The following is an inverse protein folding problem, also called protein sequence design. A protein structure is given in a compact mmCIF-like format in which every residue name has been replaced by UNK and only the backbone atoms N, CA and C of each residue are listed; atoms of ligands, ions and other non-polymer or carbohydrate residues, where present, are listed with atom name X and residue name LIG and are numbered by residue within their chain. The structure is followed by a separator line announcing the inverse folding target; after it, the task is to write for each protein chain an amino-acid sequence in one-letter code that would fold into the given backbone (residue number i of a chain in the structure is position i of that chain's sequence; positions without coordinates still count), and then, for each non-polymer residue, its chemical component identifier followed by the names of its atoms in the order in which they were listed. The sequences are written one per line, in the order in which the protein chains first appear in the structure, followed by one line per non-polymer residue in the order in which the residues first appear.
data_IF_672067624240
#
_entry.id   IF_672067624240
#
_cell.length_a   1.000
_cell.length_b   1.000
_cell.length_c   1.000
_cell.angle_alpha   90.00
_cell.angle_beta   90.00
_cell.angle_gamma   90.00
#
_symmetry.space_group_name_H-M   'P 1'
#
loop_
_entity.id
_entity.type
_entity.pdbx_description
1 polymer ?
#
# COMPACT_ATOMS: atom_id res chain seq x y z
N UNK A 1 -4.29 27.85 -28.38
CA UNK A 1 -5.75 27.58 -27.97
C UNK A 1 -6.17 26.09 -28.67
N UNK A 2 -6.25 25.50 -28.13
CA UNK A 2 -6.85 23.93 -28.30
C UNK A 2 -8.35 23.66 -27.60
N UNK A 3 -8.84 22.64 -28.48
CA UNK A 3 -10.07 22.08 -27.70
C UNK A 3 -10.11 20.21 -27.69
N UNK A 4 -9.60 20.20 -25.97
CA UNK A 4 -9.53 19.23 -25.68
C UNK A 4 -11.27 18.39 -24.62
N UNK A 5 -10.90 17.20 -24.19
CA UNK A 5 -12.08 16.56 -23.81
C UNK A 5 -12.81 16.94 -22.68
N UNK A 6 -11.94 18.09 -21.87
CA UNK A 6 -12.44 18.84 -20.98
C UNK A 6 -12.43 20.43 -21.01
N UNK A 7 -12.77 20.93 -22.31
CA UNK A 7 -12.85 22.17 -23.15
C UNK A 7 -11.83 22.81 -23.27
N UNK A 8 -11.93 24.22 -23.48
CA UNK A 8 -11.47 25.12 -24.48
C UNK A 8 -10.11 25.60 -23.74
N UNK A 9 -8.75 25.38 -23.94
CA UNK A 9 -7.71 25.30 -23.40
C UNK A 9 -6.71 26.99 -24.08
N UNK A 10 -6.47 27.67 -23.22
CA UNK A 10 -5.40 28.54 -23.48
C UNK A 10 -4.15 28.09 -23.40
N UNK A 11 -2.97 28.11 -23.66
CA UNK A 11 -1.43 27.42 -23.66
C UNK A 11 -0.68 28.96 -24.04
N UNK A 12 0.04 29.54 -22.92
CA UNK A 12 0.74 30.20 -23.31
C UNK A 12 2.47 29.52 -22.23
N UNK A 13 2.00 28.31 -22.31
CA UNK A 13 3.28 27.96 -21.18
C UNK A 13 4.51 28.24 -22.35
N UNK A 14 6.12 28.49 -21.94
CA UNK A 14 7.28 28.22 -22.24
C UNK A 14 7.18 29.79 -23.10
N UNK A 15 6.54 30.69 -22.88
CA UNK A 15 6.63 31.70 -23.25
C UNK A 15 6.41 33.10 -22.18
N UNK A 16 8.12 33.34 -21.44
CA UNK A 16 8.02 34.68 -20.85
C UNK A 16 7.93 35.51 -21.35
N UNK A 17 7.40 35.95 -22.27
CA UNK A 17 7.31 37.46 -22.88
C UNK A 17 5.94 37.54 -22.79
N UNK A 18 4.84 36.38 -22.47
CA UNK A 18 3.56 36.31 -22.41
C UNK A 18 3.07 36.93 -20.91
N UNK A 19 3.12 37.78 -20.60
CA UNK A 19 2.93 38.76 -19.62
C UNK A 19 1.61 39.33 -18.87
N UNK A 20 0.52 39.74 -20.12
CA UNK A 20 0.03 40.62 -20.09
C UNK A 20 -1.44 39.18 -20.35
N UNK A 21 -2.69 38.97 -19.99
CA UNK A 21 -3.59 38.44 -19.67
C UNK A 21 -4.94 38.99 -20.47
N UNK A 22 -4.82 40.37 -20.09
CA UNK A 22 -5.93 41.64 -20.77
C UNK A 22 -5.93 41.32 -22.31
N UNK A 23 -4.69 40.63 -22.80
CA UNK A 23 -5.18 40.79 -24.53
C UNK A 23 -5.95 39.75 -24.87
N UNK A 24 -6.34 38.45 -24.42
CA UNK A 24 -6.85 37.64 -24.49
C UNK A 24 -8.35 37.79 -23.45
N UNK A 25 -9.45 37.75 -24.72
CA UNK A 25 -10.61 38.00 -24.67
C UNK A 25 -11.28 36.34 -23.97
N UNK A 26 -10.86 36.06 -23.08
CA UNK A 26 -10.88 34.44 -22.25
C UNK A 26 -12.82 34.15 -21.98
N UNK A 27 -13.61 34.88 -21.79
CA UNK A 27 -14.78 35.11 -21.65
C UNK A 27 -15.68 34.75 -22.95
N UNK A 28 -15.21 35.75 -23.94
CA UNK A 28 -15.97 35.38 -25.64
C UNK A 28 -15.56 34.02 -25.91
N UNK A 29 -14.22 34.02 -25.92
CA UNK A 29 -13.48 32.75 -26.24
C UNK A 29 -14.05 31.59 -25.62
N UNK A 30 -14.83 31.27 -24.50
CA UNK A 30 -15.11 30.36 -23.58
C UNK A 30 -14.16 29.15 -23.11
N UNK A 31 -12.96 29.72 -22.58
CA UNK A 31 -11.62 29.19 -22.17
C UNK A 31 -12.42 29.08 -20.62
N UNK A 32 -11.78 27.82 -20.07
CA UNK A 32 -12.41 27.25 -18.82
C UNK A 32 -10.76 26.63 -18.37
N UNK A 33 -9.72 26.31 -19.22
CA UNK A 33 -8.67 26.42 -18.70
C UNK A 33 -7.19 26.81 -19.76
N UNK A 34 -6.54 26.99 -18.46
CA UNK A 34 -5.26 27.70 -18.67
C UNK A 34 -4.16 27.39 -18.00
N UNK A 35 -3.14 26.67 -19.75
CA UNK A 35 -1.31 26.44 -19.21
C UNK A 35 -0.82 27.71 -19.40
N UNK A 36 0.32 28.00 -18.20
CA UNK A 36 0.80 29.50 -18.73
C UNK A 36 2.13 28.82 -17.44
N UNK A 37 2.65 27.51 -17.67
CA UNK A 37 3.73 27.64 -16.88
C UNK A 37 5.31 28.59 -17.56
N UNK A 38 6.65 28.33 -16.87
CA UNK A 38 7.26 28.94 -17.53
C UNK A 38 6.46 30.45 -18.21
N UNK A 39 5.83 31.08 -17.93
CA UNK A 39 5.84 32.51 -18.94
C UNK A 39 5.88 34.05 -17.64
N UNK A 40 5.77 34.91 -18.56
CA UNK A 40 5.77 36.09 -17.52
C UNK A 40 4.54 36.63 -16.85
N UNK A 41 3.43 35.25 -16.75
CA UNK A 41 2.12 36.01 -15.69
C UNK A 41 2.67 36.13 -14.75
N UNK A 42 2.32 37.80 -14.16
CA UNK A 42 2.53 37.93 -12.26
C UNK A 42 0.99 38.11 -11.41
N UNK A 43 -0.39 38.50 -12.48
CA UNK A 43 -1.63 38.72 -12.49
C UNK A 43 -2.61 37.37 -12.75
N UNK A 44 -3.63 37.31 -11.74
CA UNK A 44 -4.61 36.21 -12.25
C UNK A 44 -5.87 37.30 -12.34
N UNK A 45 -6.10 38.42 -12.47
CA UNK A 45 -7.09 39.46 -11.91
C UNK A 45 -8.03 39.48 -13.17
N UNK A 46 -7.91 39.25 -14.27
CA UNK A 46 -8.39 38.94 -15.54
C UNK A 46 -9.17 37.48 -16.28
N UNK A 47 -8.80 36.45 -15.10
CA UNK A 47 -10.08 35.11 -14.60
C UNK A 47 -10.74 35.56 -13.93
N UNK A 48 -11.19 36.78 -12.98
CA UNK A 48 -11.59 36.68 -11.84
C UNK A 48 -13.46 36.48 -12.20
N UNK A 49 -14.22 35.30 -11.56
CA UNK A 49 -15.53 34.85 -11.77
C UNK A 49 -15.60 33.84 -13.01
N UNK A 50 -14.16 33.84 -13.67
CA UNK A 50 -14.60 32.91 -15.28
C UNK A 50 -15.00 31.58 -14.63
N UNK A 51 -15.50 30.81 -15.16
CA UNK A 51 -15.77 29.22 -15.09
C UNK A 51 -14.58 28.55 -15.24
N UNK A 52 -13.48 28.65 -15.23
CA UNK A 52 -12.14 27.59 -15.07
C UNK A 52 -12.41 26.78 -14.42
N UNK A 53 -12.16 25.24 -15.06
CA UNK A 53 -11.81 24.00 -14.42
C UNK A 53 -10.26 23.44 -14.25
N UNK A 54 -9.41 24.07 -14.71
CA UNK A 54 -8.29 23.95 -14.71
C UNK A 54 -6.76 25.44 -14.74
N UNK A 55 -6.29 24.87 -13.92
CA UNK A 55 -5.40 26.22 -14.10
C UNK A 55 -3.98 25.65 -13.59
N UNK A 56 -2.42 25.75 -14.74
CA UNK A 56 -1.81 25.76 -14.57
C UNK A 56 -0.41 26.73 -14.53
N UNK A 57 -0.58 27.46 -13.26
CA UNK A 57 0.81 28.32 -13.09
C UNK A 57 1.83 28.08 -12.66
N UNK A 58 2.85 27.78 -13.23
CA UNK A 58 4.05 27.57 -12.02
C UNK A 58 5.53 28.23 -13.22
N UNK A 59 6.32 28.06 -12.16
CA UNK A 59 7.86 28.91 -12.64
C UNK A 59 7.52 30.16 -13.14
N UNK A 60 6.41 30.41 -12.92
CA UNK A 60 6.12 32.17 -13.14
C UNK A 60 6.73 33.32 -11.93
N UNK A 61 6.02 34.35 -11.96
CA UNK A 61 6.68 35.49 -11.00
C UNK A 61 5.12 35.73 -9.93
N UNK A 62 4.07 35.09 -10.43
CA UNK A 62 2.58 35.13 -9.73
C UNK A 62 2.71 35.01 -8.28
N UNK A 63 2.94 35.49 -7.22
CA UNK A 63 2.55 36.05 -5.68
C UNK A 63 1.04 36.17 -4.79
N UNK A 64 0.03 36.33 -5.93
CA UNK A 64 -1.18 36.95 -5.51
C UNK A 64 -2.32 35.47 -5.86
N UNK A 65 -2.74 34.88 -5.60
CA UNK A 65 -4.00 33.77 -5.89
C UNK A 65 -5.31 34.44 -5.67
N UNK A 66 -5.48 35.35 -4.78
CA UNK A 66 -6.70 36.21 -4.31
C UNK A 66 -7.43 36.27 -5.28
N UNK A 67 -7.34 36.49 -6.76
CA UNK A 67 -8.65 35.79 -7.84
C UNK A 67 -9.34 34.34 -7.78
N UNK A 68 -8.71 33.53 -7.15
CA UNK A 68 -9.06 32.11 -6.91
C UNK A 68 -10.33 31.99 -6.59
N UNK A 69 -10.64 32.92 -5.12
CA UNK A 69 -11.35 32.52 -4.41
C UNK A 69 -12.78 32.94 -4.93
N UNK A 70 -13.12 33.76 -6.42
CA UNK A 70 -14.28 33.92 -7.28
C UNK A 70 -14.28 32.88 -8.10
N UNK A 71 -13.23 31.84 -8.11
CA UNK A 71 -13.58 30.57 -9.43
C UNK A 71 -13.90 29.07 -8.90
N UNK A 72 -15.41 28.88 -8.39
CA UNK A 72 -15.67 27.99 -7.37
C UNK A 72 -15.86 26.24 -8.55
N UNK A 73 -16.09 26.53 -9.75
CA UNK A 73 -15.90 25.70 -10.61
C UNK A 73 -14.22 25.49 -11.08
N UNK A 74 -13.41 25.58 -10.36
CA UNK A 74 -11.89 25.38 -10.16
C UNK A 74 -11.52 24.34 -9.54
N UNK A 75 -11.48 22.66 -10.46
CA UNK A 75 -11.02 21.22 -9.85
C UNK A 75 -9.94 21.02 -9.95
N UNK A 76 -9.26 21.44 -10.74
CA UNK A 76 -7.54 21.08 -10.72
C UNK A 76 -6.68 22.39 -11.15
N UNK A 77 -5.65 22.50 -10.12
CA UNK A 77 -5.16 23.46 -9.40
C UNK A 77 -3.17 23.01 -9.71
N UNK A 78 -2.59 23.43 -10.27
CA UNK A 78 -1.19 23.68 -10.62
C UNK A 78 -0.80 25.14 -10.09
N UNK A 79 0.29 24.82 -9.14
CA UNK A 79 0.74 26.56 -8.57
C UNK A 79 2.48 25.80 -8.35
N UNK A 80 2.80 24.75 -9.04
CA UNK A 80 4.40 24.30 -8.53
C UNK A 80 5.07 25.42 -9.10
N UNK A 81 6.88 25.71 -8.52
CA UNK A 81 7.11 26.33 -8.57
C UNK A 81 7.39 27.81 -8.56
N UNK A 82 6.14 28.42 -7.80
CA UNK A 82 5.47 29.65 -7.22
C UNK A 82 6.49 30.02 -5.86
N UNK A 83 8.01 29.87 -6.05
CA UNK A 83 8.74 29.90 -4.50
C UNK A 83 8.75 31.11 -4.28
N UNK A 84 8.29 32.08 -4.14
CA UNK A 84 7.56 33.37 -3.28
C UNK A 84 6.15 33.08 -2.91
N UNK A 85 5.54 32.37 -3.44
CA UNK A 85 4.09 32.06 -2.82
C UNK A 85 4.10 31.35 -1.25
N UNK A 86 3.75 32.42 -0.26
CA UNK A 86 3.38 31.73 0.85
C UNK A 86 1.96 31.54 1.21
N UNK A 87 0.64 32.44 0.62
CA UNK A 87 -0.70 32.32 1.25
C UNK A 87 -1.57 31.82 0.28
N UNK A 88 -1.81 30.66 0.88
CA UNK A 88 -2.84 29.86 0.11
C UNK A 88 -4.66 30.18 0.31
N UNK A 89 -4.71 31.36 1.49
CA UNK A 89 -5.97 31.54 1.66
C UNK A 89 -6.99 31.58 0.88
N UNK A 90 -6.65 32.16 -0.53
CA UNK A 90 -7.43 32.38 -1.20
C UNK A 90 -8.48 30.86 -1.74
N UNK A 91 -7.66 29.48 -1.71
CA UNK A 91 -7.88 28.03 -1.93
C UNK A 91 -9.23 27.69 -0.90
N UNK A 92 -9.53 28.14 0.30
CA UNK A 92 -10.47 27.93 0.90
C UNK A 92 -12.16 27.78 0.73
N UNK A 93 -12.43 26.32 0.80
CA UNK A 93 -13.62 26.34 0.23
C UNK A 93 -13.80 26.11 -1.16
N UNK A 94 -12.91 26.01 -2.35
CA UNK A 94 -12.84 25.64 -3.36
C UNK A 94 -12.59 24.48 -3.52
N UNK A 95 -13.75 23.44 -4.51
CA UNK A 95 -13.95 22.32 -4.81
C UNK A 95 -12.99 21.55 -5.85
N UNK A 96 -11.46 21.71 -5.51
CA UNK A 96 -10.32 21.13 -5.52
C UNK A 96 -11.16 19.52 -5.88
N UNK A 97 -10.24 18.77 -6.87
CA UNK A 97 -9.68 17.44 -6.89
C UNK A 97 -8.33 17.24 -6.51
N UNK A 98 -7.83 17.92 -7.49
CA UNK A 98 -5.67 18.01 -7.31
C UNK A 98 -5.23 19.68 -7.33
N UNK A 99 -4.53 18.93 -6.34
CA UNK A 99 -3.66 20.22 -5.96
C UNK A 99 -1.92 20.32 -6.09
N UNK A 100 -1.28 20.73 -6.71
CA UNK A 100 -0.16 20.57 -6.73
C UNK A 100 0.64 21.88 -6.91
N UNK A 101 1.80 22.07 -5.80
CA UNK A 101 2.29 23.12 -4.69
C UNK A 101 3.76 22.55 -4.64
N UNK A 102 4.34 21.73 -5.29
CA UNK A 102 5.53 22.01 -5.01
C UNK A 102 6.55 22.73 -4.98
N UNK A 103 7.18 22.85 -4.45
CA UNK A 103 8.63 24.34 -4.56
C UNK A 103 7.79 25.30 -4.37
N UNK A 104 6.76 25.60 -3.48
CA UNK A 104 6.61 26.79 -3.32
C UNK A 104 6.79 27.10 -1.47
N UNK A 105 7.01 28.22 -1.13
CA UNK A 105 7.05 28.94 0.08
C UNK A 105 5.77 28.48 1.34
N UNK A 106 5.16 27.79 0.71
CA UNK A 106 4.01 27.82 1.73
C UNK A 106 4.31 26.77 2.97
N UNK A 107 3.51 27.40 4.00
CA UNK A 107 4.04 26.68 5.18
C UNK A 107 2.80 26.40 6.29
N UNK A 108 1.29 27.01 5.87
CA UNK A 108 0.36 26.79 6.33
C UNK A 108 -0.43 26.12 5.76
N UNK A 109 -0.93 24.78 5.78
CA UNK A 109 -2.11 24.01 5.08
C UNK A 109 -3.79 24.44 5.79
N UNK A 110 -3.30 25.28 6.80
CA UNK A 110 -5.09 25.48 7.31
C UNK A 110 -5.93 25.73 5.98
N UNK A 111 -6.05 26.42 5.05
CA UNK A 111 -7.18 26.91 4.24
C UNK A 111 -6.92 26.09 3.29
N UNK A 112 -6.72 24.35 3.33
CA UNK A 112 -7.02 22.90 3.01
C UNK A 112 -8.43 22.24 4.11
N UNK A 113 -8.23 23.16 4.76
CA UNK A 113 -9.29 21.82 5.63
C UNK A 113 -11.05 22.18 5.41
N UNK A 114 -11.66 20.94 5.17
CA UNK A 114 -13.13 21.02 5.30
C UNK A 114 -12.64 20.44 3.39
N UNK A 115 -12.05 20.38 2.74
CA UNK A 115 -11.75 20.13 1.25
C UNK A 115 -12.53 18.69 0.85
N UNK A 116 -13.60 18.54 0.98
CA UNK A 116 -14.28 17.10 0.77
C UNK A 116 -14.05 16.43 -0.55
N UNK A 117 -13.66 17.84 -1.45
CA UNK A 117 -13.32 16.47 -2.88
C UNK A 117 -11.88 16.01 -3.32
N UNK A 118 -10.94 16.83 -2.49
CA UNK A 118 -9.11 17.17 -2.70
C UNK A 118 -8.89 15.50 -2.54
N UNK A 119 -8.88 15.05 -3.69
CA UNK A 119 -7.61 13.22 -3.43
C UNK A 119 -6.52 13.23 -3.59
N UNK A 120 -6.15 14.36 -4.37
CA UNK A 120 -4.59 14.37 -4.74
C UNK A 120 -3.84 15.60 -4.12
N UNK A 121 -2.75 15.64 -3.78
CA UNK A 121 -2.12 16.66 -3.18
C UNK A 121 -0.35 16.47 -3.43
N UNK A 122 0.13 17.37 -3.69
CA UNK A 122 1.68 17.19 -3.61
C UNK A 122 2.08 18.56 -2.34
N UNK A 123 2.74 18.53 -1.38
CA UNK A 123 3.34 18.89 -0.33
C UNK A 123 4.36 19.83 -0.70
N UNK A 124 4.57 21.09 -0.32
CA UNK A 124 6.05 21.67 -0.10
C UNK A 124 7.15 21.02 0.83
N UNK A 125 8.19 20.83 0.80
CA UNK A 125 8.94 20.73 1.39
C UNK A 125 9.00 22.05 2.82
N UNK A 126 8.39 23.00 3.07
CA UNK A 126 8.00 24.09 3.64
C UNK A 126 7.23 23.55 4.65
N UNK A 127 6.04 23.04 4.67
CA UNK A 127 5.52 22.33 5.63
C UNK A 127 5.91 21.58 6.53
N UNK A 128 5.97 21.60 7.82
CA UNK A 128 6.06 20.83 8.52
C UNK A 128 5.26 20.25 9.54
N UNK A 129 3.88 20.83 9.55
CA UNK A 129 2.48 20.59 10.24
C UNK A 129 1.88 19.79 9.04
N UNK A 130 2.07 18.51 9.25
CA UNK A 130 1.11 17.76 7.98
C UNK A 130 -0.78 16.76 8.80
N UNK A 131 -0.54 17.48 10.30
CA UNK A 131 -1.61 16.63 10.48
C UNK A 131 -3.48 17.19 10.11
N UNK A 132 -3.31 17.93 9.31
CA UNK A 132 -4.41 18.29 8.43
C UNK A 132 -4.61 17.87 7.41
N UNK A 133 -3.81 16.75 6.85
CA UNK A 133 -3.57 15.99 5.26
C UNK A 133 -4.75 14.62 5.66
N UNK A 134 -4.36 14.04 7.24
CA UNK A 134 -4.97 13.20 7.92
C UNK A 134 -6.46 13.41 8.21
N UNK A 135 -6.90 14.83 8.29
CA UNK A 135 -8.16 14.99 8.21
C UNK A 135 -9.10 15.50 7.33
N UNK A 136 -8.05 15.23 5.77
CA UNK A 136 -8.87 15.65 4.28
C UNK A 136 -9.30 14.36 4.31
N UNK A 137 -11.45 13.98 4.03
CA UNK A 137 -11.86 12.87 4.44
C UNK A 137 -11.51 11.84 2.94
N UNK A 138 -11.40 12.85 1.71
CA UNK A 138 -11.35 12.25 0.10
C UNK A 138 -9.92 12.08 0.03
N UNK A 139 -8.86 12.23 0.73
CA UNK A 139 -7.32 12.49 0.14
C UNK A 139 -6.88 11.16 0.17
N UNK A 140 -6.40 10.58 -0.87
CA UNK A 140 -5.75 9.60 -1.53
C UNK A 140 -4.40 9.25 -1.61
N UNK A 141 -4.08 10.45 -2.10
CA UNK A 141 -2.58 10.31 -2.53
C UNK A 141 -1.52 11.67 -2.56
N UNK A 142 -0.73 11.45 -1.94
CA UNK A 142 0.58 12.68 -1.24
C UNK A 142 1.60 12.65 -1.77
N UNK A 143 2.41 13.70 -2.40
CA UNK A 143 3.49 13.28 -2.92
C UNK A 143 4.61 14.74 -2.41
N UNK A 144 5.59 14.37 -1.66
CA UNK A 144 6.36 15.60 -0.87
C UNK A 144 7.11 16.05 -2.12
N UNK A 145 7.57 16.85 -1.94
CA UNK A 145 8.78 17.55 -3.17
C UNK A 145 10.26 17.12 -2.03
N UNK A 146 10.96 16.32 -3.37
CA UNK A 146 12.31 15.52 -3.29
C UNK A 146 12.08 14.25 -3.74
N UNK A 147 11.31 13.43 -3.61
CA UNK A 147 11.23 12.37 -4.88
C UNK A 147 11.17 13.68 -6.08
N UNK A 148 12.12 13.50 -7.17
CA UNK A 148 11.85 14.65 -8.57
C UNK A 148 10.02 14.93 -8.99
N UNK A 149 9.91 15.35 -9.70
CA UNK A 149 8.58 15.96 -10.65
C UNK A 149 7.63 14.63 -10.98
N UNK A 150 8.71 13.36 -10.55
CA UNK A 150 8.02 11.73 -10.67
C UNK A 150 8.11 11.14 -9.48
N UNK A 151 8.48 11.42 -8.14
CA UNK A 151 7.96 10.71 -7.00
C UNK A 151 7.07 9.73 -6.97
N UNK A 152 7.05 8.15 -6.91
CA UNK A 152 6.12 7.48 -6.62
C UNK A 152 4.42 8.25 -5.70
N UNK A 153 3.65 8.83 -5.91
CA UNK A 153 2.41 8.84 -5.35
C UNK A 153 2.26 7.56 -4.32
N UNK A 154 2.56 7.84 -3.35
CA UNK A 154 1.53 7.16 -1.83
C UNK A 154 0.53 7.67 -1.11
N UNK A 155 0.15 7.00 -0.66
CA UNK A 155 -1.21 6.56 -0.06
C UNK A 155 -1.20 7.49 0.54
N UNK A 156 -1.91 8.41 1.73
CA UNK A 156 -2.25 8.83 2.88
C UNK A 156 -1.25 7.82 3.95
N UNK A 157 -1.79 7.04 3.97
CA UNK A 157 -1.06 5.76 5.03
C UNK A 157 0.15 5.31 4.79
N UNK A 158 0.45 4.88 3.61
CA UNK A 158 1.74 4.75 3.11
C UNK A 158 2.67 6.02 3.85
N UNK A 159 2.51 7.69 2.96
CA UNK A 159 3.02 8.34 3.45
C UNK A 159 3.00 8.48 5.45
N UNK A 160 1.76 8.45 5.81
CA UNK A 160 2.72 8.74 7.55
C UNK A 160 3.29 8.05 8.19
N UNK A 161 2.89 6.12 7.27
CA UNK A 161 4.08 5.34 7.72
C UNK A 161 5.59 5.19 7.19
N UNK A 162 5.92 6.36 6.36
CA UNK A 162 7.39 6.34 6.11
C UNK A 162 7.85 7.76 7.24
N UNK A 163 6.42 8.71 7.17
CA UNK A 163 7.50 9.89 8.40
C UNK A 163 7.42 9.45 9.78
N UNK A 164 6.73 8.65 10.45
CA UNK A 164 6.32 8.11 11.71
C UNK A 164 7.55 7.03 12.04
N UNK A 165 7.84 6.11 10.76
CA UNK A 165 8.92 5.53 10.87
C UNK A 165 8.02 3.86 11.53
N UNK A 166 8.55 2.69 11.60
CA UNK A 166 8.21 1.42 11.92
C UNK A 166 7.66 1.57 13.35
N UNK A 167 6.30 1.61 13.48
CA UNK A 167 5.83 1.15 14.84
C UNK A 167 6.73 0.18 15.62
N UNK A 168 7.16 0.79 17.06
CA UNK A 168 7.73 0.03 17.74
C UNK A 168 7.58 -1.57 18.29
N UNK A 169 8.12 -2.56 17.95
CA UNK A 169 7.29 -3.73 18.94
C UNK A 169 7.51 -3.57 20.11
N UNK A 170 6.61 -3.70 20.98
CA UNK A 170 6.29 -3.64 22.71
C UNK A 170 6.27 -5.09 22.84
N UNK A 171 6.18 -5.95 22.30
CA UNK A 171 6.67 -7.88 22.75
C UNK A 171 6.83 -8.58 21.47
N UNK A 172 7.04 -9.84 21.08
CA UNK A 172 6.93 -10.73 20.70
C UNK A 172 6.46 -12.14 21.25
N UNK A 173 5.19 -11.86 20.75
CA UNK A 173 4.27 -12.83 21.48
C UNK A 173 4.53 -14.79 20.63
N UNK A 174 4.80 -14.65 19.42
CA UNK A 174 5.52 -16.22 19.25
C UNK A 174 7.02 -15.60 18.35
N UNK A 175 8.33 -16.87 19.17
CA UNK A 175 9.69 -16.55 18.15
C UNK A 175 9.70 -17.11 17.32
N UNK A 176 10.49 -16.49 16.09
CA UNK A 176 10.68 -17.11 15.14
C UNK A 176 11.46 -18.58 15.00
N UNK A 177 11.73 -18.71 16.08
CA UNK A 177 12.61 -20.43 16.50
C UNK A 177 11.55 -21.40 16.75
N UNK A 178 10.30 -21.32 16.81
CA UNK A 178 8.90 -22.03 17.52
C UNK A 178 8.65 -23.18 16.94
N UNK A 179 8.38 -23.94 17.47
CA UNK A 179 8.41 -25.64 16.66
C UNK A 179 6.81 -25.50 16.00
N UNK A 180 6.90 -26.02 14.82
CA UNK A 180 5.67 -25.96 14.45
C UNK A 180 5.22 -27.65 13.65
N UNK A 181 3.53 -28.08 13.50
CA UNK A 181 3.37 -29.45 12.95
C UNK A 181 2.89 -28.29 11.33
N UNK A 182 3.42 -29.48 9.96
CA UNK A 182 3.58 -29.38 9.04
C UNK A 182 2.83 -30.43 8.62
N UNK A 183 1.94 -30.42 7.31
CA UNK A 183 1.68 -31.05 6.57
C UNK A 183 1.90 -30.45 4.95
N UNK A 184 2.87 -31.09 4.27
CA UNK A 184 2.79 -30.63 2.13
C UNK A 184 2.29 -32.16 1.50
N UNK A 185 1.24 -32.07 0.98
CA UNK A 185 0.90 -32.99 -0.07
C UNK A 185 1.80 -33.43 -0.98
N UNK A 186 2.44 -34.16 -0.75
CA UNK A 186 3.71 -34.10 -1.91
C UNK A 186 3.06 -35.19 -3.05
N UNK A 187 2.21 -35.86 -2.72
CA UNK A 187 1.20 -36.82 -3.56
C UNK A 187 0.49 -36.24 -5.16
N UNK A 188 -0.13 -34.50 -4.29
CA UNK A 188 -0.65 -34.27 -5.66
C UNK A 188 -2.47 -34.03 -5.16
N UNK A 189 -2.48 -35.35 -4.05
CA UNK A 189 -3.84 -35.43 -3.53
C UNK A 189 -4.30 -34.01 -2.27
N UNK A 190 -5.98 -33.81 -2.78
CA UNK A 190 -6.74 -32.72 -1.71
C UNK A 190 -6.68 -33.49 -0.33
N UNK A 191 -5.82 -32.68 0.68
CA UNK A 191 -6.39 -33.17 1.77
C UNK A 191 -7.51 -33.53 2.30
N UNK A 192 -8.31 -32.67 1.18
CA UNK A 192 -10.14 -32.77 2.21
C UNK A 192 -10.68 -34.35 0.69
N UNK A 193 -9.67 -34.70 0.38
CA UNK A 193 -9.81 -35.92 -0.16
C UNK A 193 -10.18 -36.53 0.94
N UNK A 194 -9.60 -36.97 2.00
CA UNK A 194 -9.33 -37.86 3.18
C UNK A 194 -10.33 -37.18 4.10
N UNK A 195 -10.10 -35.68 4.55
CA UNK A 195 -10.99 -35.10 5.44
C UNK A 195 -11.58 -33.97 5.15
N UNK A 196 -13.19 -34.14 4.23
CA UNK A 196 -14.03 -33.23 3.95
C UNK A 196 -14.07 -31.92 3.99
N UNK A 197 -13.89 -31.73 5.43
CA UNK A 197 -13.86 -30.27 5.74
C UNK A 197 -12.87 -29.61 6.04
N UNK A 198 -11.23 -30.12 5.67
CA UNK A 198 -10.00 -29.90 5.74
C UNK A 198 -9.95 -28.22 5.71
N UNK A 199 -10.76 -27.48 4.73
CA UNK A 199 -10.55 -26.28 4.23
C UNK A 199 -10.98 -25.31 5.39
N UNK A 200 -12.18 -25.90 6.06
CA UNK A 200 -12.57 -25.19 7.31
C UNK A 200 -12.03 -25.29 8.48
N UNK A 201 -11.37 -27.01 9.10
CA UNK A 201 -11.21 -27.58 10.17
C UNK A 201 -9.79 -27.26 10.40
N UNK A 202 -8.92 -27.15 9.13
CA UNK A 202 -7.12 -27.73 9.80
C UNK A 202 -6.79 -26.29 10.54
N UNK A 203 -7.19 -25.22 11.04
CA UNK A 203 -6.86 -23.86 11.59
C UNK A 203 -7.90 -23.78 12.75
N UNK A 204 -8.92 -24.83 13.20
CA UNK A 204 -9.21 -25.05 14.20
C UNK A 204 -8.60 -25.54 15.42
N UNK A 205 -8.77 -24.74 16.61
CA UNK A 205 -8.34 -25.27 17.74
C UNK A 205 -8.03 -26.40 18.40
N UNK A 206 -9.17 -27.11 18.42
CA UNK A 206 -9.23 -28.78 18.20
C UNK A 206 -9.00 -29.52 17.37
N UNK A 207 -8.52 -29.37 15.77
CA UNK A 207 -7.68 -30.05 15.08
C UNK A 207 -6.68 -31.27 15.41
N UNK A 208 -6.84 -32.51 14.82
CA UNK A 208 -6.09 -33.45 15.73
C UNK A 208 -4.82 -33.45 14.26
N UNK A 209 -3.75 -32.54 14.71
CA UNK A 209 -2.52 -32.53 13.76
C UNK A 209 -1.45 -33.57 14.41
N UNK A 210 -1.18 -34.57 15.20
CA UNK A 210 -1.05 -35.39 15.23
C UNK A 210 0.16 -36.51 14.01
N UNK A 211 -0.36 -36.78 13.22
CA UNK A 211 0.05 -37.50 12.08
C UNK A 211 0.72 -36.32 11.24
N UNK A 212 1.13 -35.04 11.16
CA UNK A 212 1.57 -34.32 10.81
C UNK A 212 3.11 -34.38 11.23
N UNK A 213 4.42 -33.71 9.97
CA UNK A 213 5.78 -33.97 10.37
C UNK A 213 5.64 -32.30 11.32
N UNK A 214 6.71 -32.69 12.06
CA UNK A 214 7.17 -31.49 13.25
C UNK A 214 8.77 -31.19 12.43
N UNK A 215 8.85 -29.84 12.98
CA UNK A 215 10.54 -29.06 12.52
C UNK A 215 10.04 -27.55 13.46
N UNK A 216 11.19 -27.29 13.69
CA UNK A 216 12.04 -25.80 14.34
C UNK A 216 11.89 -24.61 13.09
N UNK A 217 11.16 -23.54 13.44
CA UNK A 217 11.48 -22.82 12.25
C UNK A 217 12.93 -22.16 12.81
N UNK A 218 13.33 -21.02 11.71
CA UNK A 218 14.52 -20.08 12.08
C UNK A 218 13.97 -18.96 11.50
N UNK A 219 15.03 -17.81 12.66
CA UNK A 219 14.79 -17.02 12.23
C UNK A 219 16.37 -16.22 10.93
N UNK A 220 16.88 -17.26 10.59
CA UNK A 220 17.90 -17.17 9.58
C UNK A 220 17.65 -16.48 8.39
N UNK A 221 17.69 -15.74 7.39
CA UNK A 221 17.35 -15.78 6.52
C UNK A 221 17.09 -16.52 5.30
N UNK A 222 17.44 -17.68 5.40
CA UNK A 222 17.84 -18.99 4.27
C UNK A 222 17.28 -20.38 5.48
N UNK A 223 16.74 -20.20 6.51
CA UNK A 223 16.17 -20.94 7.48
C UNK A 223 14.83 -21.21 7.17
N UNK A 224 14.06 -21.75 7.74
CA UNK A 224 12.29 -22.01 7.47
C UNK A 224 11.84 -23.08 7.29
N UNK A 225 10.83 -22.87 6.76
CA UNK A 225 10.11 -24.64 6.21
C UNK A 225 10.00 -24.53 4.40
N UNK A 226 10.61 -25.25 3.25
CA UNK A 226 11.04 -24.82 2.16
C UNK A 226 11.73 -26.33 1.94
N UNK A 227 11.80 -25.51 0.39
CA UNK A 227 12.29 -26.52 -0.84
C UNK A 227 12.82 -25.82 -1.65
N UNK A 228 14.12 -26.11 -2.42
CA UNK A 228 14.02 -25.70 -3.74
C UNK A 228 15.61 -24.19 -3.10
N UNK A 229 15.57 -23.08 -4.38
CA UNK A 229 16.92 -22.26 -3.98
C UNK A 229 16.41 -21.10 -3.33
N UNK A 230 16.99 -20.52 -2.42
CA UNK A 230 16.85 -19.31 -1.84
C UNK A 230 17.56 -17.98 -2.88
N UNK A 231 17.18 -17.22 -3.50
CA UNK A 231 18.05 -16.18 -4.21
C UNK A 231 18.95 -16.29 -4.40
N UNK A 232 19.52 -17.18 -5.12
CA UNK A 232 20.95 -17.67 -5.44
C UNK A 232 21.73 -18.64 -4.50
N UNK A 233 21.41 -18.96 -3.16
CA UNK A 233 21.59 -19.86 -2.00
C UNK A 233 21.20 -20.79 -1.67
N UNK A 234 21.81 -21.59 -1.33
CA UNK A 234 21.25 -23.27 -0.55
C UNK A 234 20.26 -22.70 0.50
N UNK A 235 19.03 -23.70 0.87
CA UNK A 235 18.08 -23.70 1.53
C UNK A 235 18.65 -23.94 2.65
N UNK A 236 19.04 -23.90 4.01
CA UNK A 236 19.36 -24.40 5.62
C UNK A 236 18.11 -24.50 6.15
N UNK A 237 17.43 -25.07 6.08
CA UNK A 237 15.66 -25.05 6.99
C UNK A 237 15.37 -26.35 7.12
N UNK A 238 14.08 -27.07 7.32
CA UNK A 238 13.67 -28.12 7.29
C UNK A 238 12.27 -28.09 6.03
N UNK A 239 13.34 -29.09 4.80
CA UNK A 239 13.10 -29.56 4.11
C UNK A 239 11.73 -30.28 3.54
N UNK A 240 10.63 -29.27 3.23
CA UNK A 240 8.89 -30.30 3.18
C UNK A 240 8.81 -30.78 2.01
N UNK A 241 10.08 -30.95 0.98
CA UNK A 241 10.01 -31.40 0.20
C UNK A 241 9.28 -31.03 -1.26
N UNK A 242 9.85 -31.53 -2.62
CA UNK A 242 9.37 -31.31 -3.66
C UNK A 242 8.15 -31.97 -4.40
N UNK A 243 7.38 -31.66 -4.72
CA UNK A 243 5.83 -32.23 -5.25
C UNK A 243 6.47 -33.07 -6.34
N UNK A 244 5.75 -34.08 -6.74
CA UNK A 244 5.82 -35.22 -7.45
C UNK A 244 5.53 -34.12 -9.06
N UNK A 245 6.58 -33.68 -10.38
CA UNK A 245 6.46 -33.03 -11.32
C UNK A 245 5.81 -34.23 -12.10
N UNK A 246 5.96 -35.24 -12.40
CA UNK A 246 4.66 -36.57 -13.49
C UNK A 246 3.78 -36.08 -13.21
N UNK A 247 3.12 -35.65 -12.04
CA UNK A 247 1.69 -35.73 -11.77
C UNK A 247 0.71 -34.45 -12.29
N UNK A 248 1.34 -33.57 -12.39
CA UNK A 248 1.20 -32.18 -13.52
C UNK A 248 1.07 -32.67 -15.02
N UNK A 249 1.49 -33.74 -15.29
CA UNK A 249 1.22 -33.85 -16.89
C UNK A 249 0.31 -34.75 -16.86
N UNK A 250 -0.43 -35.45 -15.87
CA UNK A 250 -1.75 -36.56 -16.09
C UNK A 250 -3.52 -36.07 -15.10
N UNK A 251 -3.35 -35.00 -15.60
CA UNK A 251 -4.50 -34.04 -15.65
C UNK A 251 -5.02 -34.90 -13.83
N UNK A 252 -4.12 -34.80 -13.12
CA UNK A 252 -4.57 -34.64 -11.48
C UNK A 252 -4.18 -33.54 -10.71
N UNK A 253 -5.53 -32.90 -10.13
CA UNK A 253 -5.31 -31.35 -9.46
C UNK A 253 -4.03 -31.12 -8.84
N UNK A 254 -3.24 -30.44 -9.12
CA UNK A 254 -1.73 -30.04 -8.75
C UNK A 254 -1.75 -28.82 -7.49
N UNK A 255 -1.26 -29.93 -6.60
CA UNK A 255 -1.35 -28.55 -5.12
C UNK A 255 -0.90 -27.74 -5.18
N UNK A 256 -0.92 -26.38 -4.97
CA UNK A 256 0.01 -25.21 -4.72
C UNK A 256 0.28 -25.19 -2.74
N UNK A 257 -0.34 -25.59 -2.26
CA UNK A 257 -0.23 -25.26 -0.87
C UNK A 257 0.82 -26.16 0.44
N UNK A 258 1.32 -25.89 1.32
CA UNK A 258 1.95 -26.33 2.43
C UNK A 258 0.71 -25.84 3.58
N UNK A 259 0.56 -27.16 4.71
CA UNK A 259 -0.25 -25.99 5.87
C UNK A 259 0.41 -26.47 7.18
N UNK A 260 0.85 -25.19 7.87
CA UNK A 260 1.17 -25.27 9.24
C UNK A 260 0.50 -25.13 10.61
N UNK A 261 0.99 -25.51 11.48
CA UNK A 261 0.54 -25.17 12.54
C UNK A 261 1.03 -24.81 13.95
N UNK A 262 1.21 -24.14 14.75
CA UNK A 262 1.83 -23.89 15.75
C UNK A 262 0.60 -23.25 17.19
N UNK A 263 1.55 -24.02 17.95
CA UNK A 263 0.56 -23.56 19.26
C UNK A 263 1.59 -22.93 20.44
N UNK A 264 1.04 -21.66 20.77
CA UNK A 264 1.59 -21.18 21.82
C UNK A 264 0.68 -20.37 22.73
N UNK A 265 1.15 -20.25 24.33
CA UNK A 265 0.14 -19.40 25.67
C UNK A 265 0.63 -17.98 25.42
N UNK A 266 -0.29 -17.20 25.73
CA UNK A 266 -0.40 -15.86 26.55
C UNK A 266 -0.98 -15.64 27.97
N UNK A 267 -0.08 -15.16 28.19
CA UNK A 267 -0.17 -14.72 30.06
C UNK A 267 -1.06 -13.50 29.91
N UNK A 268 -1.35 -12.56 29.52
CA UNK A 268 -1.88 -11.46 28.89
C UNK A 268 -2.51 -11.69 27.57
N UNK A 269 -3.39 -10.33 27.91
CA UNK A 269 -3.96 -9.78 26.33
C UNK A 269 -3.60 -9.35 25.90
N UNK A 270 -3.19 -9.51 24.56
CA UNK A 270 -2.27 -8.91 23.09
C UNK A 270 -3.42 -8.09 22.26
N UNK A 271 -3.14 -6.88 22.01
CA UNK A 271 -3.68 -6.39 20.61
C UNK A 271 -2.34 -5.79 19.54
N UNK A 272 -3.41 -4.98 18.75
CA UNK A 272 -1.85 -4.68 17.79
C UNK A 272 -1.37 -5.25 17.24
N UNK A 273 -1.20 -6.94 16.26
CA UNK A 273 -0.59 -7.54 16.99
C UNK A 273 -0.11 -7.63 14.66
N UNK A 274 1.23 -7.68 14.55
CA UNK A 274 1.26 -8.63 13.32
C UNK A 274 2.15 -9.21 13.30
N UNK A 275 1.83 -10.30 12.20
CA UNK A 275 2.68 -10.74 11.21
C UNK A 275 3.65 -11.02 11.09
N UNK A 276 5.28 -11.45 11.02
CA UNK A 276 6.53 -11.03 10.29
C UNK A 276 6.47 -12.37 9.65
N UNK A 277 7.31 -12.51 8.67
CA UNK A 277 7.66 -13.37 7.81
C UNK A 277 8.35 -13.13 6.78
N UNK A 278 9.22 -14.17 6.00
CA UNK A 278 9.46 -14.38 4.83
C UNK A 278 8.99 -15.46 4.22
N UNK A 279 8.19 -15.13 3.12
CA UNK A 279 7.28 -16.27 2.60
C UNK A 279 7.26 -15.83 0.69
N UNK A 280 7.33 -16.85 0.08
CA UNK A 280 7.13 -17.54 -1.34
C UNK A 280 5.91 -18.44 -1.25
N UNK A 281 5.21 -18.49 -2.31
CA UNK A 281 4.57 -17.16 -3.00
C UNK A 281 3.76 -16.38 -2.40
N UNK A 282 2.53 -17.10 -1.66
CA UNK A 282 1.65 -16.22 -0.86
C UNK A 282 1.01 -16.91 0.58
N UNK A 283 0.27 -16.16 1.07
CA UNK A 283 0.23 -16.81 2.43
C UNK A 283 -1.46 -16.55 3.18
N UNK A 284 -2.03 -17.21 3.39
CA UNK A 284 -3.56 -17.12 4.46
C UNK A 284 -3.33 -17.16 5.77
N UNK A 285 -3.23 -16.50 7.12
CA UNK A 285 -3.42 -16.57 8.41
C UNK A 285 -4.08 -16.91 8.71
N UNK A 286 -4.57 -17.47 9.89
CA UNK A 286 -5.85 -18.12 10.34
C UNK A 286 -5.10 -18.09 12.27
N UNK A 287 -5.71 -18.04 13.18
CA UNK A 287 -5.80 -17.53 14.54
C UNK A 287 -7.13 -17.87 14.95
N UNK A 288 -6.83 -19.26 16.06
CA UNK A 288 -7.75 -19.27 16.55
C UNK A 288 -8.93 -20.00 15.86
N UNK A 289 -9.12 -20.32 15.08
CA UNK A 289 -10.24 -20.77 14.45
C UNK A 289 -10.80 -19.84 13.15
N UNK A 290 -10.05 -18.91 12.64
CA UNK A 290 -10.57 -17.42 11.73
C UNK A 290 -9.14 -17.22 10.96
N UNK A 291 -9.77 -16.95 10.07
CA UNK A 291 -8.69 -16.13 8.75
C UNK A 291 -8.65 -14.39 9.42
N UNK A 292 -7.31 -14.72 9.91
CA UNK A 292 -7.36 -12.70 10.18
C UNK A 292 -6.33 -12.21 9.08
N UNK A 293 -6.13 -13.08 8.57
CA UNK A 293 -5.28 -12.05 7.48
C UNK A 293 -4.76 -13.00 5.94
N UNK A 294 -4.51 -12.13 4.97
CA UNK A 294 -3.92 -13.01 3.77
C UNK A 294 -2.77 -11.41 2.76
N UNK A 295 -1.88 -12.58 2.76
CA UNK A 295 -0.72 -11.57 1.70
C UNK A 295 -0.76 -12.15 0.01
N UNK A 296 -0.56 -11.66 -0.81
CA UNK A 296 -0.48 -12.52 -1.89
C UNK A 296 -1.36 -13.37 -2.72
N UNK A 297 -2.60 -13.57 -2.03
CA UNK A 297 -3.76 -14.41 -2.61
C UNK A 297 -5.01 -13.62 -2.66
N UNK A 298 -5.59 -13.83 -3.37
CA UNK A 298 -7.08 -13.43 -3.99
C UNK A 298 -8.48 -13.87 -2.88
N UNK A 299 -9.41 -13.15 -2.92
CA UNK A 299 -10.53 -13.88 -2.21
C UNK A 299 -11.83 -14.94 -2.47
N UNK A 300 -11.90 -15.42 -2.08
CA UNK A 300 -13.00 -16.52 -2.24
C UNK A 300 -13.45 -17.79 -1.24
N UNK A 301 -14.61 -18.55 -1.58
CA UNK A 301 -14.79 -19.51 -0.44
C UNK A 301 -13.98 -20.77 -0.30
N UNK A 302 -13.01 -21.40 -1.34
CA UNK A 302 -11.81 -22.07 -1.13
C UNK A 302 -10.59 -21.50 -1.13
N UNK A 303 -10.48 -20.34 -0.55
CA UNK A 303 -9.49 -19.67 -0.14
C UNK A 303 -8.00 -20.67 -0.27
N UNK A 304 -7.85 -21.65 0.62
CA UNK A 304 -6.71 -22.53 0.47
C UNK A 304 -6.58 -23.12 -0.99
N UNK A 305 -7.59 -23.58 -1.66
CA UNK A 305 -7.30 -23.31 -3.22
C UNK A 305 -6.31 -22.76 -3.87
N UNK A 306 -6.44 -21.41 -3.69
CA UNK A 306 -6.33 -20.34 -4.63
C UNK A 306 -4.54 -20.59 -4.85
N UNK A 307 -4.01 -20.06 -6.01
CA UNK A 307 -2.70 -19.72 -5.95
C UNK A 307 -2.56 -18.32 -5.42
N UNK A 308 -1.69 -18.50 -5.35
CA UNK A 308 -0.72 -16.95 -5.17
C UNK A 308 -1.09 -16.21 -6.36
N UNK A 309 -1.37 -14.76 -5.77
CA UNK A 309 -1.97 -13.67 -7.19
C UNK A 309 -0.29 -13.84 -8.03
N UNK A 310 0.94 -13.58 -7.61
CA UNK A 310 2.22 -13.28 -8.76
C UNK A 310 3.31 -14.22 -8.03
N UNK A 311 4.59 -13.81 -8.96
CA UNK A 311 5.35 -14.74 -7.76
C UNK A 311 6.31 -13.60 -7.07
N UNK A 312 6.81 -14.20 -6.29
CA UNK A 312 7.83 -13.45 -5.62
C UNK A 312 9.59 -14.20 -5.85
N UNK A 313 10.19 -13.71 -5.97
CA UNK A 313 11.33 -13.90 -6.55
C UNK A 313 12.44 -12.71 -6.34
N UNK A 314 14.11 -13.81 -6.31
CA UNK A 314 14.95 -12.82 -5.93
C UNK A 314 15.43 -12.29 -4.65
N UNK A 315 15.69 -10.71 -4.41
CA UNK A 315 16.20 -10.27 -3.47
C UNK A 315 14.68 -9.98 -2.46
N UNK A 316 13.34 -10.14 -2.97
CA UNK A 316 12.22 -9.95 -2.28
C UNK A 316 11.82 -11.45 -1.59
N UNK A 317 12.70 -12.61 -1.84
CA UNK A 317 12.06 -13.47 -1.33
C UNK A 317 12.41 -13.63 0.60
N UNK A 318 13.79 -12.73 0.82
CA UNK A 318 14.34 -13.14 1.36
C UNK A 318 13.80 -11.62 2.68
N UNK A 319 13.30 -10.82 2.09
CA UNK A 319 12.49 -9.51 2.78
C UNK A 319 11.23 -10.32 3.59
N UNK A 320 11.26 -9.64 4.77
CA UNK A 320 10.04 -9.76 5.64
C UNK A 320 8.95 -9.09 6.14
N UNK A 321 8.18 -10.02 5.00
CA UNK A 321 6.77 -9.45 4.77
C UNK A 321 6.01 -8.84 6.03
N UNK A 322 5.45 -7.48 6.49
CA UNK A 322 4.62 -7.61 7.33
C UNK A 322 2.96 -7.62 7.24
N UNK A 323 2.54 -8.44 8.50
CA UNK A 323 0.90 -8.65 8.02
C UNK A 323 0.17 -8.41 8.90
N UNK A 324 -0.54 -6.86 9.28
CA UNK A 324 -1.23 -6.51 9.86
C UNK A 324 -2.62 -7.42 10.75
N UNK A 325 -2.61 -7.81 11.74
CA UNK A 325 -3.67 -8.62 12.31
C UNK A 325 -4.75 -7.68 12.41
N UNK A 326 -5.64 -7.24 11.83
CA UNK A 326 -7.16 -5.93 11.85
C UNK A 326 -7.46 -6.67 12.69
N UNK A 327 -8.17 -6.12 13.94
CA UNK A 327 -9.35 -6.43 14.92
C UNK A 327 -8.87 -7.49 15.62
N UNK A 328 -7.86 -7.99 15.82
CA UNK A 328 -7.74 -9.28 16.64
C UNK A 328 -7.11 -8.83 17.85
N UNK A 329 -7.36 -9.54 19.09
CA UNK A 329 -7.21 -9.23 19.97
C UNK A 329 -7.26 -11.34 20.59
N UNK A 330 -5.85 -11.45 21.79
CA UNK A 330 -5.62 -13.02 21.95
C UNK A 330 -5.99 -12.29 23.45
N UNK A 331 -6.64 -12.94 24.21
CA UNK A 331 -7.00 -12.92 25.66
C UNK A 331 -6.12 -14.10 26.08
N UNK A 332 -5.27 -14.56 27.44
CA UNK A 332 -4.89 -15.36 28.17
C UNK A 332 -5.16 -16.69 27.86
N UNK A 333 -4.10 -17.33 27.36
CA UNK A 333 -4.66 -18.94 27.11
C UNK A 333 -3.87 -19.50 26.04
N UNK A 334 -4.60 -20.48 25.96
CA UNK A 334 -3.47 -21.63 24.22
C UNK A 334 -4.63 -21.03 23.46
N UNK A 335 -3.41 -20.80 22.26
CA UNK A 335 -3.76 -19.78 21.01
C UNK A 335 -3.30 -20.93 19.97
N UNK A 336 -3.54 -20.91 18.53
CA UNK A 336 -3.71 -21.77 17.41
C UNK A 336 -3.54 -20.62 15.99
N UNK A 337 -1.64 -20.76 15.71
CA UNK A 337 -1.56 -19.65 14.41
C UNK A 337 -1.49 -21.01 13.79
N UNK A 338 -2.20 -20.80 12.71
CA UNK A 338 -2.23 -21.97 11.21
C UNK A 338 -2.35 -21.12 10.12
N UNK A 339 -1.07 -21.80 9.24
CA UNK A 339 -1.07 -20.71 7.93
C UNK A 339 -0.98 -21.98 7.20
N UNK A 340 -1.58 -21.28 5.61
CA UNK A 340 -1.57 -21.57 4.10
C UNK A 340 -0.31 -20.88 3.69
N UNK A 341 0.59 -21.51 3.26
CA UNK A 341 1.21 -20.92 2.22
C UNK A 341 0.92 -21.69 0.87
N UNK A 342 1.23 -20.62 -0.36
CA UNK A 342 0.73 -20.81 -1.66
C UNK A 342 1.70 -20.83 -2.44
N UNK A 343 1.60 -21.54 -3.89
CA UNK A 343 2.88 -21.48 -5.30
C UNK A 343 1.46 -20.79 -6.30
N UNK A 344 2.22 -19.69 -6.85
CA UNK A 344 1.63 -19.28 -8.18
C UNK A 344 1.25 -20.34 -8.90
N UNK A 345 1.86 -22.01 -9.20
CA UNK A 345 1.69 -22.38 -10.31
C UNK A 345 2.32 -23.61 -9.79
N UNK A 346 2.24 -25.17 -10.77
CA UNK A 346 2.02 -26.01 -10.34
C UNK A 346 2.51 -26.53 -12.07
N UNK A 347 4.41 -27.30 -11.71
CA UNK A 347 5.07 -27.37 -10.82
C UNK A 347 5.93 -25.93 -10.59
N UNK A 348 5.87 -26.00 -9.52
CA UNK A 348 6.98 -24.77 -9.16
C UNK A 348 8.73 -25.52 -8.52
N UNK A 349 9.17 -25.07 -8.27
CA UNK A 349 10.66 -25.30 -7.93
C UNK A 349 10.97 -24.66 -6.80
N UNK A 350 10.33 -23.81 -6.61
CA UNK A 350 10.87 -23.56 -4.87
C UNK A 350 9.28 -22.95 -4.22
N UNK A 351 9.48 -23.72 -2.80
CA UNK A 351 8.00 -23.13 -1.91
C UNK A 351 8.55 -22.54 -0.76
N UNK A 352 8.89 -21.53 0.34
CA UNK A 352 9.54 -21.25 1.41
C UNK A 352 8.36 -20.45 2.71
N UNK A 353 8.68 -20.75 3.61
CA UNK A 353 8.10 -19.57 5.04
C UNK A 353 9.67 -20.15 5.79
N UNK A 354 9.51 -18.54 6.48
CA UNK A 354 10.87 -18.63 7.51
C UNK A 354 10.99 -17.18 8.74
N UNK A 355 11.13 -17.41 9.39
CA UNK A 355 11.24 -16.14 10.44
C UNK A 355 9.57 -15.72 10.96
N UNK A 356 8.95 -17.13 11.22
CA UNK A 356 7.44 -16.56 11.56
C UNK A 356 7.68 -15.92 12.74
N UNK A 357 7.29 -14.67 13.04
CA UNK A 357 6.92 -14.07 14.09
C UNK A 357 5.92 -13.13 14.32
N UNK A 358 4.86 -13.74 15.77
CA UNK A 358 4.02 -12.90 15.87
C UNK A 358 4.37 -11.56 16.64
N UNK A 359 4.20 -10.29 16.28
CA UNK A 359 4.75 -9.48 17.45
C UNK A 359 3.34 -8.58 17.95
N UNK A 360 3.26 -8.37 19.36
CA UNK A 360 2.32 -7.08 19.44
C UNK A 360 3.34 -5.46 19.07
N UNK A 361 2.78 -4.91 18.69
CA UNK A 361 3.07 -3.12 18.32
C UNK A 361 2.79 -2.28 19.36
N UNK A 362 3.69 -1.08 19.72
CA UNK A 362 3.37 -0.04 20.93
C UNK A 362 1.73 0.74 19.73
N UNK A 363 0.90 1.15 20.51
CA UNK A 363 0.24 2.22 20.42
C UNK A 363 0.95 3.61 20.15
N UNK A 364 0.39 3.88 18.61
CA UNK A 364 0.85 5.30 18.72
C UNK A 364 -0.08 6.49 19.52
N UNK A 365 0.92 6.92 19.64
CA UNK A 365 0.23 7.93 21.12
C UNK A 365 -0.17 9.55 20.33
#
# INVERSE_FOLDING_TARGET
MTLNDSGFQFDCSQNAAFDDLSIVPFRELGVNQLVAWNSGISSLDELRGLDMTQLIVGGTELRNLSPLAEMPSLSWLSIQGLTELTDITPLRGLNLTSLHMANTAVTDLSPLRGMTRLTNATIPRTVTNLEILEDLPSLKLVQFEGCGASGPEKTVEEFFADLRGPVPVKEVVLPPDSEWRWLHPLDGRDPATDDLDFHHTFFAADYDDSTWQTGQDSDDPTGGFGYGEVSGMNFDGVDIGIPDGELNNKGKAVRFSAYFRCRFETDEPHHNLELRCRRDDGIIVYLDGKEVARDNVGEGEEAYRLPAVSPVGGAAETTVVRIPLEGVTLEPGEHVLAISLHNTKAPSSDLRIGGITLVELETPE
#
